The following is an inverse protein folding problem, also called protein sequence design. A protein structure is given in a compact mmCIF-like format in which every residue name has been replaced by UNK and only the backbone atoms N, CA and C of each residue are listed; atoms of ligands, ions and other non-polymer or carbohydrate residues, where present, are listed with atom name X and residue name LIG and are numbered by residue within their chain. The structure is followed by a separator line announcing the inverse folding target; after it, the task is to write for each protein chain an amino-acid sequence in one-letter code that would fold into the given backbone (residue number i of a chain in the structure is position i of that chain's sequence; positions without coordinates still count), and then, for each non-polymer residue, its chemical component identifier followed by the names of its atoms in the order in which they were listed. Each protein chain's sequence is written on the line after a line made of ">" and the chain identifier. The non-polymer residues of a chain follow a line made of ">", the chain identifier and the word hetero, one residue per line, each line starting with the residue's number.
data_IF_366391341913
#
_entry.id   IF_366391341913
#
_cell.length_a   1.000
_cell.length_b   1.000
_cell.length_c   1.000
_cell.angle_alpha   90.00
_cell.angle_beta   90.00
_cell.angle_gamma   90.00
#
_symmetry.space_group_name_H-M   'P 1'
#
loop_
_entity.id
_entity.type
_entity.pdbx_description
1 polymer ?
#
# COMPACT_ATOMS: atom_id res chain seq x y z
N UNK A 1 -5.38 -29.81 -1.25
CA UNK A 1 -6.44 -28.77 -0.82
C UNK A 1 -6.99 -27.99 -2.21
N UNK A 2 -8.08 -28.16 -2.76
CA UNK A 2 -8.98 -27.75 -3.90
C UNK A 2 -9.31 -26.01 -4.21
N UNK A 3 -9.26 -25.30 -4.19
CA UNK A 3 -9.09 -23.97 -4.64
C UNK A 3 -10.86 -23.69 -4.89
N UNK A 4 -11.89 -23.34 -4.23
CA UNK A 4 -13.33 -22.73 -4.52
C UNK A 4 -12.98 -21.34 -5.14
N UNK A 5 -13.41 -20.96 -6.48
CA UNK A 5 -13.67 -19.93 -7.02
C UNK A 5 -15.16 -19.40 -6.95
N UNK A 6 -15.29 -17.94 -6.05
CA UNK A 6 -16.75 -17.08 -6.29
C UNK A 6 -16.88 -16.13 -7.27
N UNK A 7 -17.91 -16.31 -7.63
CA UNK A 7 -17.90 -15.30 -9.04
C UNK A 7 -19.57 -14.55 -8.46
N UNK A 8 -19.82 -13.09 -8.37
CA UNK A 8 -21.36 -12.98 -7.97
C UNK A 8 -21.91 -12.06 -9.16
N UNK A 9 -23.04 -12.07 -9.15
CA UNK A 9 -23.80 -11.50 -10.22
C UNK A 9 -25.09 -10.37 -9.46
N UNK A 10 -25.28 -9.04 -10.09
CA UNK A 10 -26.25 -8.56 -9.34
C UNK A 10 -27.56 -8.53 -10.73
N UNK A 11 -28.43 -9.23 -10.01
CA UNK A 11 -29.91 -9.59 -10.84
C UNK A 11 -30.81 -8.14 -10.64
N UNK A 12 -31.97 -8.27 -11.32
CA UNK A 12 -33.04 -7.46 -11.16
C UNK A 12 -33.93 -7.80 -9.17
N UNK A 13 -33.79 -8.74 -9.16
CA UNK A 13 -34.40 -9.77 -7.76
C UNK A 13 -33.29 -9.92 -6.33
N UNK A 14 -32.16 -8.75 -6.48
CA UNK A 14 -30.92 -8.42 -5.69
C UNK A 14 -29.63 -9.36 -6.22
N UNK A 15 -28.79 -9.69 -4.78
CA UNK A 15 -27.25 -10.24 -5.58
C UNK A 15 -27.63 -11.66 -5.12
N UNK A 16 -26.95 -12.34 -6.05
CA UNK A 16 -26.82 -13.98 -6.07
C UNK A 16 -25.19 -14.08 -5.96
N UNK A 17 -24.94 -15.37 -5.14
CA UNK A 17 -23.97 -15.71 -5.42
C UNK A 17 -23.81 -17.24 -6.11
N UNK A 18 -23.11 -17.38 -6.91
CA UNK A 18 -22.26 -18.93 -7.42
C UNK A 18 -21.47 -19.38 -6.61
N UNK A 19 -21.65 -20.60 -6.23
CA UNK A 19 -20.95 -21.67 -5.61
C UNK A 19 -21.09 -22.87 -6.60
N UNK A 20 -19.44 -22.84 -6.96
CA UNK A 20 -19.08 -24.03 -7.75
C UNK A 20 -18.32 -24.87 -6.79
N UNK A 21 -18.36 -26.11 -6.79
CA UNK A 21 -17.52 -27.71 -6.07
C UNK A 21 -17.16 -28.25 -7.30
N UNK A 22 -15.70 -28.87 -7.25
CA UNK A 22 -15.61 -29.22 -8.50
C UNK A 22 -16.53 -30.76 -9.07
N UNK A 23 -17.32 -31.37 -8.19
CA UNK A 23 -18.09 -32.51 -8.42
C UNK A 23 -19.37 -32.40 -8.35
N UNK A 24 -19.99 -30.96 -8.38
CA UNK A 24 -20.95 -30.29 -8.71
C UNK A 24 -21.91 -29.66 -9.38
N UNK A 25 -23.23 -29.43 -10.19
CA UNK A 25 -23.44 -28.51 -11.14
C UNK A 25 -23.67 -26.90 -10.21
N UNK A 26 -23.46 -25.78 -10.38
CA UNK A 26 -22.88 -24.62 -9.66
C UNK A 26 -24.98 -24.80 -9.14
N UNK A 27 -24.90 -23.95 -7.94
CA UNK A 27 -26.13 -23.43 -7.47
C UNK A 27 -25.86 -21.88 -7.61
N UNK A 28 -26.81 -21.25 -7.72
CA UNK A 28 -27.12 -19.90 -7.22
C UNK A 28 -27.84 -19.21 -6.16
N UNK A 29 -27.65 -18.99 -5.27
CA UNK A 29 -28.08 -18.90 -3.68
C UNK A 29 -28.12 -17.33 -4.20
N UNK A 30 -29.71 -16.54 -3.69
CA UNK A 30 -29.91 -15.59 -3.01
C UNK A 30 -28.92 -15.16 -2.04
N UNK A 31 -28.86 -14.06 -1.63
CA UNK A 31 -27.92 -13.80 -0.11
C UNK A 31 -28.77 -13.31 0.69
N UNK A 32 -29.92 -13.10 0.65
CA UNK A 32 -30.95 -13.09 2.04
C UNK A 32 -30.85 -14.76 2.14
N UNK A 33 -30.73 -15.70 2.10
CA UNK A 33 -30.70 -16.98 2.42
C UNK A 33 -29.32 -17.83 2.80
N UNK A 34 -28.50 -17.07 2.67
CA UNK A 34 -27.20 -17.46 3.09
C UNK A 34 -27.20 -17.75 4.52
N UNK A 35 -27.76 -17.00 5.53
CA UNK A 35 -27.77 -17.25 6.71
C UNK A 35 -28.49 -18.78 7.24
N UNK A 36 -29.06 -19.34 6.59
CA UNK A 36 -29.55 -20.32 6.79
C UNK A 36 -29.20 -21.62 5.82
N UNK A 37 -28.46 -20.98 4.85
CA UNK A 37 -27.70 -22.34 4.55
C UNK A 37 -26.20 -22.66 5.45
N UNK A 38 -25.87 -21.42 5.72
CA UNK A 38 -24.74 -21.56 6.63
C UNK A 38 -24.70 -22.48 7.70
N UNK A 39 -25.56 -22.77 8.39
CA UNK A 39 -26.19 -23.84 9.27
C UNK A 39 -26.45 -25.61 9.24
N UNK A 40 -26.39 -25.78 7.62
CA UNK A 40 -26.37 -26.44 7.28
C UNK A 40 -24.85 -27.75 7.17
N UNK A 41 -24.14 -26.70 6.65
CA UNK A 41 -22.80 -27.25 6.32
C UNK A 41 -21.99 -28.28 7.14
N UNK A 42 -21.77 -29.29 7.16
CA UNK A 42 -20.90 -30.24 7.83
C UNK A 42 -19.49 -30.10 8.06
N UNK A 43 -18.99 -30.36 9.61
CA UNK A 43 -18.01 -29.64 10.05
C UNK A 43 -16.47 -29.48 9.55
N UNK A 44 -16.46 -30.30 8.12
CA UNK A 44 -15.06 -30.79 7.50
C UNK A 44 -15.00 -29.38 6.86
N UNK A 45 -15.88 -28.50 7.07
CA UNK A 45 -15.86 -27.25 6.18
C UNK A 45 -15.47 -25.70 6.60
N UNK A 46 -14.56 -25.81 7.75
CA UNK A 46 -14.60 -24.37 8.72
C UNK A 46 -13.80 -23.46 7.41
N UNK A 47 -12.20 -23.70 6.55
CA UNK A 47 -12.42 -22.72 5.81
C UNK A 47 -13.46 -22.27 4.75
N UNK A 48 -13.99 -22.60 4.19
CA UNK A 48 -15.83 -22.09 3.74
C UNK A 48 -15.98 -21.32 4.50
N UNK A 49 -16.58 -21.86 5.78
CA UNK A 49 -17.44 -20.68 6.55
C UNK A 49 -16.52 -19.42 6.90
N UNK A 50 -15.38 -19.18 6.82
CA UNK A 50 -14.64 -18.07 6.90
C UNK A 50 -14.45 -17.30 6.32
N UNK A 51 -14.41 -18.13 5.11
CA UNK A 51 -14.28 -16.82 3.55
C UNK A 51 -15.74 -16.59 3.13
N UNK A 52 -16.72 -16.99 3.46
CA UNK A 52 -18.01 -16.53 3.21
C UNK A 52 -18.10 -15.60 4.29
N UNK A 53 -18.03 -15.79 6.05
CA UNK A 53 -18.22 -15.13 6.98
C UNK A 53 -17.16 -13.65 6.51
N UNK A 54 -16.24 -13.74 5.91
CA UNK A 54 -15.90 -11.98 5.45
C UNK A 54 -16.20 -11.94 4.08
N UNK A 55 -16.42 -12.26 3.13
CA UNK A 55 -17.62 -11.99 1.96
C UNK A 55 -18.86 -11.05 2.93
N UNK A 56 -19.79 -11.54 3.42
CA UNK A 56 -20.49 -11.02 4.04
C UNK A 56 -20.45 -9.69 4.95
N UNK A 57 -19.25 -9.67 5.44
CA UNK A 57 -19.06 -8.45 6.40
C UNK A 57 -18.29 -7.27 4.99
N UNK A 58 -17.83 -7.64 4.00
CA UNK A 58 -17.63 -6.69 3.47
C UNK A 58 -18.31 -6.34 2.10
N UNK A 59 -19.58 -6.94 2.04
CA UNK A 59 -20.73 -6.49 1.39
C UNK A 59 -21.70 -5.93 2.59
N UNK A 60 -21.57 -5.91 3.28
CA UNK A 60 -22.64 -4.99 4.53
C UNK A 60 -21.64 -3.33 4.67
N UNK A 61 -20.41 -3.48 4.64
CA UNK A 61 -19.88 -2.29 4.41
C UNK A 61 -19.77 -1.57 3.51
N UNK A 62 -20.07 -2.55 2.10
CA UNK A 62 -20.52 -1.60 1.05
C UNK A 62 -21.80 -1.15 0.74
N UNK A 63 -23.14 -2.16 1.33
CA UNK A 63 -24.15 -1.47 1.35
C UNK A 63 -24.10 -0.22 2.31
N UNK A 64 -23.23 0.31 3.18
CA UNK A 64 -23.55 1.27 4.27
C UNK A 64 -23.88 2.67 3.49
N UNK A 65 -22.98 2.36 2.96
CA UNK A 65 -22.52 3.93 2.02
C UNK A 65 -23.85 4.84 0.91
N UNK A 66 -24.96 3.73 0.73
CA UNK A 66 -25.09 4.26 -0.56
C UNK A 66 -26.86 4.54 0.26
N UNK A 67 -27.33 4.84 1.21
CA UNK A 67 -28.47 5.23 2.16
C UNK A 67 -28.33 6.81 2.57
N UNK A 68 -27.64 7.62 2.33
CA UNK A 68 -27.62 9.13 2.32
C UNK A 68 -28.33 10.22 1.30
N UNK A 69 -29.33 9.84 0.56
CA UNK A 69 -30.13 10.54 -0.44
C UNK A 69 -31.19 11.19 0.27
N UNK A 70 -31.20 12.39 0.78
CA UNK A 70 -32.27 13.02 1.76
C UNK A 70 -33.32 13.50 0.75
N UNK A 71 -34.52 13.22 1.26
CA UNK A 71 -35.62 14.08 0.71
C UNK A 71 -35.76 15.41 0.88
N UNK A 72 -36.00 15.54 -0.44
CA UNK A 72 -36.40 17.48 -0.01
C UNK A 72 -37.66 18.06 0.23
N UNK A 73 -38.49 18.20 1.26
CA UNK A 73 -39.62 19.14 1.74
C UNK A 73 -39.40 19.90 2.22
N UNK A 74 -40.00 21.30 1.07
CA UNK A 74 -40.02 22.64 1.12
C UNK A 74 -41.05 22.90 2.90
N UNK A 75 -40.80 23.47 3.16
CA UNK A 75 -41.53 24.51 4.08
C UNK A 75 -40.92 25.84 4.74
N UNK A 76 -41.57 27.33 4.02
CA UNK A 76 -41.44 28.23 4.57
C UNK A 76 -42.42 28.34 5.23
N UNK A 77 -41.86 29.48 6.57
CA UNK A 77 -43.16 30.30 7.41
C UNK A 77 -42.15 31.24 8.14
N UNK A 78 -41.66 32.51 8.11
CA UNK A 78 -41.53 33.87 8.27
C UNK A 78 -41.86 34.64 10.15
N UNK A 79 -40.84 34.86 10.59
CA UNK A 79 -41.30 35.40 12.24
C UNK A 79 -40.05 35.74 12.69
N UNK A 80 -39.88 36.89 12.84
CA UNK A 80 -38.69 37.40 13.57
C UNK A 80 -38.69 38.00 15.11
N UNK A 81 -38.17 37.16 15.78
CA UNK A 81 -38.12 37.46 17.19
C UNK A 81 -37.00 37.29 17.69
N UNK A 82 -36.45 37.55 18.91
CA UNK A 82 -35.00 38.22 19.36
C UNK A 82 -33.70 37.58 19.77
N UNK A 83 -32.84 38.32 19.67
CA UNK A 83 -31.06 37.95 19.80
C UNK A 83 -31.16 37.30 21.41
N UNK A 84 -30.94 36.43 21.95
CA UNK A 84 -30.47 35.75 23.35
C UNK A 84 -28.98 34.84 23.15
N UNK A 85 -28.01 35.77 22.98
CA UNK A 85 -26.92 35.33 23.06
C UNK A 85 -26.66 33.95 24.24
N UNK A 86 -26.44 32.94 23.73
CA UNK A 86 -25.55 31.90 24.56
C UNK A 86 -24.51 31.05 24.19
N UNK A 87 -23.53 31.61 24.82
CA UNK A 87 -22.36 31.22 25.13
C UNK A 87 -21.96 29.64 25.03
N UNK A 88 -21.31 28.77 25.05
CA UNK A 88 -19.67 29.08 24.00
C UNK A 88 -18.91 28.20 23.70
N UNK A 89 -18.64 28.10 22.44
CA UNK A 89 -18.37 26.91 21.22
C UNK A 89 -17.59 26.21 22.01
N UNK A 90 -18.03 25.12 22.35
CA UNK A 90 -17.61 23.76 22.60
C UNK A 90 -16.51 23.30 21.40
N UNK A 91 -15.21 24.16 21.65
CA UNK A 91 -14.87 23.15 20.17
C UNK A 91 -13.97 22.20 20.54
N UNK A 92 -14.57 21.43 19.96
CA UNK A 92 -14.39 19.76 19.70
C UNK A 92 -13.03 19.41 19.26
N UNK A 93 -11.64 19.16 20.09
CA UNK A 93 -10.60 19.14 19.68
C UNK A 93 -10.90 17.68 18.47
N UNK A 94 -11.05 18.01 17.13
CA UNK A 94 -10.83 17.01 16.34
C UNK A 94 -9.28 16.10 16.54
N UNK A 95 -9.49 15.23 16.96
CA UNK A 95 -8.34 14.29 17.81
C UNK A 95 -7.71 13.48 16.64
N UNK A 96 -6.48 14.31 15.73
CA UNK A 96 -6.14 13.48 14.10
C UNK A 96 -5.09 12.57 15.06
N UNK A 97 -5.46 11.48 14.10
CA UNK A 97 -4.60 10.21 14.23
C UNK A 97 -3.49 10.34 12.67
N UNK A 98 -1.93 9.84 12.51
CA UNK A 98 -1.16 10.16 11.89
C UNK A 98 -0.60 8.78 11.72
N UNK A 99 -0.61 8.62 10.20
CA UNK A 99 0.14 7.22 9.93
C UNK A 99 0.92 7.68 8.73
N UNK A 100 2.32 6.99 9.41
CA UNK A 100 3.72 7.29 9.13
C UNK A 100 4.48 6.45 8.49
N UNK A 101 4.11 6.34 6.74
CA UNK A 101 4.90 5.04 6.04
C UNK A 101 6.48 5.45 6.18
N UNK A 102 7.41 4.62 5.90
CA UNK A 102 8.58 4.29 6.35
C UNK A 102 9.45 3.50 5.24
N UNK A 103 10.11 3.85 4.70
CA UNK A 103 10.69 2.86 3.28
C UNK A 103 12.02 2.67 4.05
N UNK A 104 12.69 1.65 4.44
CA UNK A 104 14.10 1.24 4.80
C UNK A 104 14.73 -0.10 4.29
N UNK A 105 15.94 -0.23 4.45
CA UNK A 105 16.72 -0.95 3.80
C UNK A 105 17.43 -1.90 5.17
N UNK A 106 17.25 -3.58 5.03
CA UNK A 106 17.23 -4.54 6.25
C UNK A 106 18.91 -4.37 6.01
N UNK A 107 19.66 -3.70 5.34
CA UNK A 107 21.45 -4.13 5.35
C UNK A 107 21.45 -2.74 6.57
N UNK A 108 20.85 -1.76 6.81
CA UNK A 108 21.14 -0.56 8.10
C UNK A 108 20.50 -0.95 8.68
N UNK A 109 20.39 -2.37 9.31
CA UNK A 109 18.98 -2.43 10.28
C UNK A 109 17.78 -2.04 10.65
N UNK A 110 17.15 -2.82 11.94
CA UNK A 110 15.90 -2.24 11.98
C UNK A 110 15.04 -0.84 12.00
N UNK A 111 14.48 -0.33 11.81
CA UNK A 111 13.38 1.33 12.53
C UNK A 111 13.47 0.56 14.03
N UNK A 112 14.34 1.90 14.47
CA UNK A 112 14.03 1.88 15.84
C UNK A 112 13.16 3.63 16.05
N UNK A 113 12.13 3.16 16.64
CA UNK A 113 11.06 4.21 17.46
C UNK A 113 11.28 4.53 18.51
N UNK A 114 11.13 6.13 18.57
CA UNK A 114 11.53 6.76 19.93
C UNK A 114 10.69 6.31 21.12
N UNK A 115 9.62 6.09 21.13
CA UNK A 115 8.99 4.70 22.17
C UNK A 115 7.84 3.91 22.05
N UNK A 116 8.38 2.64 22.21
CA UNK A 116 7.12 1.13 21.59
C UNK A 116 5.70 1.37 22.01
N UNK A 117 5.78 2.25 23.52
CA UNK A 117 4.32 2.40 23.69
C UNK A 117 3.37 3.33 23.35
N UNK A 118 3.50 4.46 23.06
CA UNK A 118 3.15 5.33 22.06
C UNK A 118 3.03 5.29 20.60
N UNK A 119 3.68 4.06 20.45
CA UNK A 119 3.28 4.30 18.72
C UNK A 119 2.92 2.67 18.26
N UNK A 120 1.89 2.07 17.37
CA UNK A 120 1.67 0.98 16.54
C UNK A 120 2.61 1.19 15.87
N UNK A 121 3.11 -0.30 15.53
CA UNK A 121 3.81 -0.46 14.35
C UNK A 121 3.72 -1.48 13.70
N UNK A 122 3.61 -1.71 12.19
CA UNK A 122 3.62 -2.79 11.30
C UNK A 122 4.61 -2.83 10.83
N UNK A 123 5.23 -3.80 9.99
CA UNK A 123 6.75 -4.04 9.65
C UNK A 123 6.00 -5.07 8.41
N UNK A 124 6.39 -4.95 6.90
CA UNK A 124 6.83 -5.66 6.00
C UNK A 124 7.87 -5.88 5.39
N UNK A 125 8.08 -7.05 5.12
CA UNK A 125 9.42 -7.39 4.28
C UNK A 125 8.56 -7.83 2.33
N UNK A 126 9.31 -7.18 1.78
CA UNK A 126 9.41 -7.25 0.26
C UNK A 126 10.33 -7.41 -0.48
N UNK A 127 11.51 -8.15 0.35
CA UNK A 127 12.38 -8.72 -0.32
C UNK A 127 12.21 -9.77 -1.11
N UNK A 128 11.16 -10.86 -1.04
CA UNK A 128 10.40 -12.01 -1.85
C UNK A 128 10.35 -11.32 -3.67
N UNK A 129 9.84 -9.90 -3.63
CA UNK A 129 9.49 -9.24 -4.75
C UNK A 129 10.78 -9.21 -5.75
N UNK A 130 10.67 -9.43 -7.20
CA UNK A 130 11.47 -9.98 -8.38
C UNK A 130 12.19 -8.62 -8.21
N UNK A 131 13.63 -8.23 -8.43
CA UNK A 131 14.30 -7.28 -8.37
C UNK A 131 14.30 -6.34 -9.48
N UNK A 132 14.18 -5.36 -9.27
CA UNK A 132 14.57 -4.34 -10.73
C UNK A 132 15.58 -4.87 -11.68
N UNK A 133 15.18 -4.39 -12.86
CA UNK A 133 16.61 -4.88 -13.92
C UNK A 133 17.91 -3.72 -12.99
N UNK A 134 19.08 -4.28 -13.34
CA UNK A 134 20.16 -3.73 -12.83
C UNK A 134 20.55 -2.19 -13.72
N UNK A 135 19.84 -2.19 -14.54
CA UNK A 135 20.03 -1.03 -15.68
C UNK A 135 19.40 0.54 -14.56
N UNK A 136 18.14 0.06 -14.57
CA UNK A 136 16.98 0.87 -13.87
C UNK A 136 17.60 0.93 -12.18
N UNK A 137 18.40 0.19 -11.64
CA UNK A 137 18.82 -0.05 -9.95
C UNK A 137 20.21 1.24 -10.06
N UNK A 138 21.08 0.99 -11.27
CA UNK A 138 21.95 2.42 -11.44
C UNK A 138 21.31 3.77 -11.25
N UNK A 139 20.88 3.86 -12.35
CA UNK A 139 19.92 5.09 -12.44
C UNK A 139 18.69 6.29 -11.69
N UNK A 140 18.31 5.30 -11.00
CA UNK A 140 16.83 5.14 -10.85
C UNK A 140 16.78 4.38 -9.21
N UNK A 141 15.98 5.28 -8.32
CA UNK A 141 15.37 4.75 -7.19
C UNK A 141 13.44 4.18 -7.38
N UNK A 142 13.06 3.80 -6.13
CA UNK A 142 11.39 4.31 -6.20
C UNK A 142 10.54 5.40 -6.08
N UNK A 143 11.55 6.38 -6.28
CA UNK A 143 10.77 7.26 -6.91
C UNK A 143 10.80 7.84 -8.23
N UNK A 144 11.33 6.88 -8.73
CA UNK A 144 11.00 7.15 -10.18
C UNK A 144 9.70 6.67 -10.55
N UNK A 145 8.87 7.39 -11.71
CA UNK A 145 7.64 6.50 -11.99
C UNK A 145 8.18 5.30 -13.13
N UNK A 146 9.34 5.08 -13.64
CA UNK A 146 9.63 4.43 -14.50
C UNK A 146 10.14 3.01 -13.78
N UNK A 147 10.73 2.93 -12.73
CA UNK A 147 11.11 1.98 -11.78
C UNK A 147 9.84 1.29 -10.83
N UNK A 148 9.02 2.34 -10.72
CA UNK A 148 7.84 1.87 -10.14
C UNK A 148 6.81 0.88 -11.01
N UNK A 149 6.79 1.34 -12.16
CA UNK A 149 5.92 0.40 -12.83
C UNK A 149 6.68 -0.86 -13.76
N UNK A 150 7.74 -0.76 -13.68
CA UNK A 150 8.64 -2.20 -13.54
C UNK A 150 8.53 -3.04 -12.21
N UNK A 151 8.50 -2.46 -11.60
CA UNK A 151 8.12 -3.08 -9.84
C UNK A 151 7.15 -3.68 -9.73
N UNK A 152 5.64 -3.06 -10.10
CA UNK A 152 4.61 -3.16 -9.89
C UNK A 152 3.79 -3.92 -11.47
N UNK A 153 4.65 -4.25 -12.12
CA UNK A 153 4.32 -5.02 -13.44
C UNK A 153 4.51 -6.63 -13.33
N UNK A 154 5.28 -7.01 -11.77
CA UNK A 154 4.70 -7.84 -11.63
C UNK A 154 3.34 -8.45 -10.68
N UNK A 155 2.86 -9.32 -10.79
CA UNK A 155 1.64 -9.64 -10.31
C UNK A 155 1.89 -10.05 -8.62
N UNK A 156 2.75 -10.97 -8.36
CA UNK A 156 2.89 -10.89 -6.86
C UNK A 156 3.61 -9.74 -6.08
N UNK A 157 4.10 -8.43 -6.72
CA UNK A 157 3.94 -7.23 -6.06
C UNK A 157 2.97 -6.65 -5.95
N UNK A 158 2.08 -6.56 -7.05
CA UNK A 158 0.80 -6.22 -6.36
C UNK A 158 -0.36 -6.79 -5.64
N UNK A 159 -0.46 -7.91 -5.38
CA UNK A 159 -0.85 -9.39 -4.53
C UNK A 159 -0.32 -8.85 -3.31
N UNK A 160 1.11 -8.66 -3.18
CA UNK A 160 1.90 -8.49 -1.83
C UNK A 160 1.36 -6.51 -1.28
N UNK A 161 1.16 -5.91 -2.39
CA UNK A 161 0.31 -4.70 -1.90
C UNK A 161 -0.99 -4.65 -1.42
N UNK A 162 -1.45 -5.17 -1.69
CA UNK A 162 -2.46 -6.14 -1.43
C UNK A 162 -3.02 -6.51 -0.17
N UNK A 163 -2.29 -7.16 -0.19
CA UNK A 163 -2.05 -7.84 1.97
C UNK A 163 -1.83 -6.65 2.46
N UNK A 164 -0.73 -5.80 2.52
CA UNK A 164 -0.13 -4.54 2.93
C UNK A 164 -1.27 -3.16 3.12
N UNK A 165 -1.88 -3.05 2.17
CA UNK A 165 -3.28 -2.17 2.22
C UNK A 165 -4.35 -2.50 2.93
N UNK A 166 -4.74 -4.00 3.11
CA UNK A 166 -5.66 -4.42 4.28
C UNK A 166 -4.99 -4.79 5.39
N UNK A 167 -4.06 -5.23 5.80
CA UNK A 167 -3.15 -5.11 6.83
C UNK A 167 -3.59 -3.33 7.93
N UNK A 168 -2.84 -2.25 6.89
CA UNK A 168 -2.66 -1.13 7.32
C UNK A 168 -4.73 -0.67 7.57
N UNK A 169 -5.42 -0.73 6.65
CA UNK A 169 -6.67 -0.25 6.68
C UNK A 169 -6.84 -1.14 8.31
N UNK A 170 -7.13 -2.31 7.97
CA UNK A 170 -7.61 -3.01 9.30
C UNK A 170 -7.32 -2.08 11.05
N UNK A 171 -5.93 -2.07 10.72
CA UNK A 171 -5.41 -1.73 12.37
C UNK A 171 -5.60 -0.18 12.06
N UNK A 172 -5.80 0.47 11.29
CA UNK A 172 -6.42 2.00 11.45
C UNK A 172 -7.78 1.76 12.04
N UNK A 173 -8.44 1.28 11.64
CA UNK A 173 -9.95 0.91 12.17
C UNK A 173 -9.75 0.10 13.40
N UNK A 174 -9.04 -0.78 14.15
CA UNK A 174 -8.69 -0.80 15.44
C UNK A 174 -8.51 0.12 16.23
N UNK A 175 -7.52 1.26 15.35
CA UNK A 175 -7.17 2.31 16.67
C UNK A 175 -7.82 2.90 16.76
N UNK A 176 -8.74 3.76 15.32
CA UNK A 176 -10.13 4.32 16.15
C UNK A 176 -11.66 4.34 16.84
N UNK A 177 -11.74 2.46 16.66
CA UNK A 177 -12.16 2.21 17.71
C UNK A 177 -12.07 1.88 18.71
N UNK A 178 -10.42 1.96 19.34
CA UNK A 178 -10.01 1.51 20.40
C UNK A 178 -9.94 2.93 21.34
N UNK A 179 -9.92 3.90 20.44
CA UNK A 179 -10.32 5.49 21.07
C UNK A 179 -11.88 5.84 21.48
N UNK A 180 -12.77 5.33 20.76
CA UNK A 180 -14.19 6.36 20.79
C UNK A 180 -14.81 4.92 22.05
N UNK A 181 -14.39 4.01 22.07
CA UNK A 181 -14.43 3.11 23.65
C UNK A 181 -13.98 3.53 24.55
N UNK A 182 -13.46 4.74 24.83
CA UNK A 182 -13.10 5.61 26.14
C UNK A 182 -13.95 6.37 26.79
N UNK A 183 -15.07 6.38 27.26
CA UNK A 183 -16.21 7.15 27.86
C UNK A 183 -15.57 8.09 28.38
N UNK A 184 -15.29 9.37 28.09
CA UNK A 184 -14.76 10.64 28.72
C UNK A 184 -15.27 10.93 29.90
N UNK A 185 -16.47 10.49 30.52
CA UNK A 185 -17.05 10.83 31.93
C UNK A 185 -16.70 9.87 32.99
N UNK A 186 -15.85 8.73 32.79
CA UNK A 186 -15.41 8.35 34.11
C UNK A 186 -13.96 8.94 34.48
N UNK A 187 -14.36 9.59 35.75
CA UNK A 187 -13.13 10.58 36.57
C UNK A 187 -12.47 9.28 37.52
N UNK A 188 -11.54 8.46 36.70
CA UNK A 188 -11.25 7.40 37.11
C UNK A 188 -9.14 7.77 36.74
N UNK A 189 -8.21 7.04 37.35
CA UNK A 189 -6.65 7.59 36.88
C UNK A 189 -6.78 6.87 35.83
N UNK A 190 -6.03 8.02 35.13
CA UNK A 190 -5.91 7.56 33.57
C UNK A 190 -5.07 6.08 32.86
N UNK A 191 -5.53 5.52 32.69
CA UNK A 191 -4.16 4.63 31.74
C UNK A 191 -3.46 5.40 30.52
N UNK A 192 -2.71 4.58 30.03
CA UNK A 192 -1.58 4.95 29.25
C UNK A 192 -2.51 6.01 27.88
N UNK A 193 -2.51 6.51 27.46
CA UNK A 193 -3.48 7.09 26.84
C UNK A 193 -2.76 6.28 25.14
N UNK A 194 -4.09 5.98 24.48
CA UNK A 194 -4.36 5.04 23.42
C UNK A 194 -3.03 5.77 22.23
N UNK A 195 -2.39 5.21 21.54
CA UNK A 195 -1.47 5.50 20.52
C UNK A 195 -2.26 6.15 19.31
N UNK A 196 -1.81 7.40 18.94
CA UNK A 196 -2.59 8.43 17.95
C UNK A 196 -1.69 8.20 16.59
N UNK A 197 -0.24 7.33 16.79
CA UNK A 197 0.76 6.87 15.39
C UNK A 197 0.82 5.75 15.21
N UNK A 198 0.25 5.41 14.16
CA UNK A 198 0.84 4.22 13.30
C UNK A 198 1.74 4.50 12.26
N UNK A 199 3.31 3.53 12.54
CA UNK A 199 4.23 3.54 11.76
C UNK A 199 3.88 2.26 10.98
N UNK A 200 4.43 2.19 9.32
CA UNK A 200 4.50 1.43 8.94
C UNK A 200 5.71 1.11 8.23
N UNK A 201 6.69 0.39 8.26
CA UNK A 201 7.66 -0.30 8.39
C UNK A 201 7.70 -0.65 6.91
N UNK A 202 7.99 -0.37 5.36
CA UNK A 202 8.37 -1.61 4.37
C UNK A 202 9.96 -1.72 4.29
N UNK A 203 10.40 -2.85 4.41
CA UNK A 203 12.11 -3.11 4.16
C UNK A 203 11.94 -3.74 2.95
N UNK A 204 13.38 -3.56 2.54
CA UNK A 204 14.02 -4.18 1.42
C UNK A 204 15.35 -4.49 1.64
N UNK A 205 16.52 -4.78 0.67
CA UNK A 205 17.85 -4.80 1.11
C UNK A 205 18.34 -3.81 1.61
N UNK A 206 18.41 -2.54 0.67
CA UNK A 206 19.47 -1.72 0.43
C UNK A 206 18.41 -0.42 0.65
N UNK A 207 16.71 -0.33 0.90
CA UNK A 207 16.13 0.78 1.38
C UNK A 207 15.51 1.96 0.01
N UNK A 208 16.59 1.46 -1.20
CA UNK A 208 16.46 2.47 -2.37
C UNK A 208 15.27 2.09 -3.78
N UNK A 209 14.82 1.15 -3.88
CA UNK A 209 13.98 0.71 -4.86
C UNK A 209 12.70 -0.09 -4.70
N UNK A 210 12.53 -1.10 -4.28
CA UNK A 210 11.47 -1.68 -3.72
C UNK A 210 10.46 -1.40 -2.28
N UNK A 211 11.15 -1.23 -1.50
CA UNK A 211 10.89 -0.43 -0.74
C UNK A 211 9.92 0.82 -0.84
N UNK A 212 10.75 1.60 -1.29
CA UNK A 212 10.41 2.95 -1.90
C UNK A 212 9.10 3.25 -2.62
N UNK A 213 9.59 2.03 -3.61
CA UNK A 213 8.63 1.99 -4.72
C UNK A 213 6.84 1.56 -3.45
N UNK A 214 7.02 0.47 -3.03
CA UNK A 214 5.68 0.13 -2.06
C UNK A 214 5.35 1.12 -1.11
N UNK A 215 6.05 2.07 -0.40
CA UNK A 215 5.74 3.11 0.10
C UNK A 215 4.91 3.84 -0.68
N UNK A 216 5.35 4.94 -1.70
CA UNK A 216 5.00 5.57 -2.80
C UNK A 216 3.69 5.25 -3.04
N UNK A 217 3.66 3.50 -3.43
CA UNK A 217 2.14 2.95 -3.75
C UNK A 217 1.16 2.46 -2.70
N UNK A 218 1.25 2.58 -1.08
CA UNK A 218 0.23 2.58 -0.46
C UNK A 218 0.15 3.94 -0.06
N UNK A 219 0.62 4.67 0.22
CA UNK A 219 0.05 6.30 0.54
C UNK A 219 -0.44 6.37 -0.58
N UNK A 220 -0.85 6.06 -2.26
CA UNK A 220 -1.53 6.60 -3.23
C UNK A 220 -2.89 5.47 -3.00
N UNK A 221 -2.85 4.51 -2.31
CA UNK A 221 -3.96 3.76 -2.07
C UNK A 221 -4.90 3.76 -0.27
N UNK A 222 -3.68 4.29 0.27
CA UNK A 222 -4.90 4.63 1.52
C UNK A 222 -5.30 6.10 1.45
N UNK A 223 -6.68 6.14 1.27
CA UNK A 223 -7.22 7.58 1.13
C UNK A 223 -7.10 8.12 3.01
N UNK A 224 -6.69 9.70 3.20
CA UNK A 224 -6.68 10.11 4.14
C UNK A 224 -8.22 10.45 4.16
N UNK A 225 -8.72 10.49 5.43
CA UNK A 225 -10.13 10.88 5.84
C UNK A 225 -9.93 12.09 7.01
N UNK A 226 -10.92 12.46 7.33
CA UNK A 226 -10.66 13.48 8.03
C UNK A 226 -9.77 13.54 9.38
N UNK A 227 -9.60 12.18 9.55
CA UNK A 227 -9.06 11.58 11.00
C UNK A 227 -7.85 10.98 10.79
N UNK A 228 -7.30 11.21 9.56
CA UNK A 228 -6.03 10.23 9.75
C UNK A 228 -4.94 11.79 8.64
N UNK A 229 -4.06 11.87 9.06
CA UNK A 229 -2.74 12.77 8.29
C UNK A 229 -1.82 11.34 8.16
N UNK A 230 -1.48 11.46 7.01
CA UNK A 230 -0.59 10.61 5.79
C UNK A 230 0.43 11.40 5.42
N UNK A 231 1.95 10.58 5.81
CA UNK A 231 3.23 10.93 5.69
C UNK A 231 4.02 9.46 5.20
N UNK A 232 4.69 9.78 4.40
CA UNK A 232 5.60 8.92 3.73
C UNK A 232 7.18 9.73 4.12
N UNK A 233 8.15 8.75 4.34
CA UNK A 233 9.60 8.46 4.96
C UNK A 233 11.05 7.76 4.07
N UNK A 234 11.42 8.30 3.77
CA UNK A 234 12.51 7.13 3.08
C UNK A 234 14.17 7.52 3.77
N UNK A 235 14.09 6.36 4.75
CA UNK A 235 15.13 6.14 5.45
C UNK A 235 16.70 6.75 5.10
N UNK A 236 17.09 5.80 3.69
CA UNK A 236 18.25 5.95 3.09
C UNK A 236 18.18 6.99 1.75
N UNK A 237 17.01 7.77 1.96
CA UNK A 237 17.02 8.24 0.35
C UNK A 237 17.09 10.31 0.68
N UNK A 238 15.79 10.19 2.11
CA UNK A 238 15.93 11.38 2.89
C UNK A 238 17.69 12.08 3.06
N UNK A 239 17.50 13.57 2.84
CA UNK A 239 18.96 13.70 2.86
C UNK A 239 19.23 14.24 4.47
N UNK A 240 20.24 13.79 5.46
CA UNK A 240 20.21 13.93 7.00
C UNK A 240 20.15 15.09 7.19
N UNK A 241 19.27 15.51 7.83
CA UNK A 241 18.79 17.00 8.48
C UNK A 241 19.96 17.89 8.43
N UNK A 242 20.48 19.31 7.54
CA UNK A 242 21.66 19.18 7.04
C UNK A 242 21.36 20.04 8.70
N UNK A 243 22.73 20.11 9.01
CA UNK A 243 22.95 20.96 10.30
C UNK A 243 23.19 22.79 9.69
N UNK A 244 21.58 22.86 9.45
CA UNK A 244 21.66 24.33 9.11
C UNK A 244 21.68 25.57 10.45
N UNK A 245 23.15 25.78 10.75
CA UNK A 245 23.64 26.28 12.06
C UNK A 245 25.03 26.37 12.39
N UNK A 246 26.14 26.16 11.37
CA UNK A 246 27.70 26.56 11.62
C UNK A 246 27.48 27.55 10.22
N UNK A 247 27.27 28.23 10.48
CA UNK A 247 27.48 28.98 9.22
C UNK A 247 29.41 29.34 9.36
N UNK A 248 29.73 28.87 8.59
CA UNK A 248 31.43 29.18 8.25
C UNK A 248 31.25 30.75 7.46
N UNK A 249 31.44 31.59 8.02
CA UNK A 249 31.63 32.77 7.52
C UNK A 249 33.35 32.19 7.74
N UNK A 250 33.65 32.32 6.49
CA UNK A 250 35.16 32.82 6.22
C UNK A 250 35.25 33.17 4.36
N UNK A 251 34.33 34.06 3.96
CA UNK A 251 34.66 34.74 2.72
C UNK A 251 36.01 35.42 3.07
N UNK A 252 36.41 35.67 2.36
CA UNK A 252 38.13 36.46 1.96
C UNK A 252 39.10 35.93 3.00
N UNK A 253 40.40 35.34 2.14
CA UNK A 253 41.09 35.55 1.59
C UNK A 253 42.14 34.86 0.78
N UNK A 254 42.24 35.45 -0.24
CA UNK A 254 43.44 34.48 -1.18
C UNK A 254 43.09 34.18 -2.35
N UNK A 255 42.82 34.80 -3.27
CA UNK A 255 43.50 34.88 -4.81
C UNK A 255 44.96 34.42 -4.59
N UNK A 256 44.91 33.64 -5.39
CA UNK A 256 46.35 32.12 -5.72
C UNK A 256 45.87 31.27 -6.46
N UNK A 257 45.89 32.29 -7.76
CA UNK A 257 46.79 31.78 -9.25
C UNK A 257 47.80 30.65 -8.60
N UNK A 258 48.02 29.60 -10.18
CA UNK A 258 49.07 28.56 -10.47
C UNK A 258 48.37 27.28 -9.74
N UNK A 259 48.79 26.56 -10.96
CA UNK A 259 48.94 25.13 -11.31
C UNK A 259 48.12 23.78 -11.45
N UNK A 260 47.74 23.98 -12.73
CA UNK A 260 47.79 23.02 -13.48
C UNK A 260 48.36 21.34 -13.28
N UNK A 261 47.79 20.40 -12.44
CA UNK A 261 47.88 19.44 -11.85
C UNK A 261 46.98 18.02 -12.91
N UNK A 262 47.84 18.29 -13.68
CA UNK A 262 47.75 16.64 -14.73
C UNK A 262 47.31 15.74 -14.02
N UNK A 263 46.47 14.86 -14.15
CA UNK A 263 46.63 12.91 -13.99
C UNK A 263 45.40 12.37 -15.19
N UNK A 264 45.87 11.22 -15.92
CA UNK A 264 45.08 10.97 -17.26
C UNK A 264 44.69 10.18 -17.35
N UNK A 265 43.70 10.36 -18.75
CA UNK A 265 42.73 9.18 -19.03
C UNK A 265 43.11 8.09 -19.52
N UNK A 266 42.66 6.89 -18.88
CA UNK A 266 42.97 5.91 -19.15
C UNK A 266 42.70 5.47 -20.72
N UNK A 267 43.22 6.27 -21.47
CA UNK A 267 42.55 5.44 -22.75
C UNK A 267 43.46 4.10 -22.95
N UNK A 268 42.01 3.34 -22.87
CA UNK A 268 42.62 1.45 -23.67
C UNK A 268 41.90 1.22 -24.63
N UNK A 269 43.40 2.02 -25.81
CA UNK A 269 43.35 0.76 -26.59
C UNK A 269 41.84 0.43 -27.59
N UNK A 270 41.41 1.38 -28.58
CA UNK A 270 40.97 1.05 -29.77
C UNK A 270 42.37 0.65 -30.62
N UNK A 271 42.78 -0.54 -30.46
CA UNK A 271 43.10 -1.29 -31.95
C UNK A 271 43.48 -3.11 -31.51
N UNK A 272 42.14 -3.69 -32.00
CA UNK A 272 42.26 -5.08 -31.92
C UNK A 272 41.51 -5.44 -33.63
N UNK A 273 42.50 -5.09 -34.91
CA UNK A 273 42.96 -5.86 -36.01
C UNK A 273 41.11 -6.30 -36.47
N UNK A 274 40.83 -5.52 -37.57
CA UNK A 274 40.40 -5.44 -38.87
C UNK A 274 40.71 -7.23 -39.44
N UNK A 275 40.04 -8.35 -39.15
CA UNK A 275 40.79 -9.11 -39.85
C UNK A 275 39.38 -10.35 -40.90
N UNK A 276 38.92 -10.50 -41.87
CA UNK A 276 38.40 -11.99 -42.47
C UNK A 276 37.34 -12.06 -42.41
N UNK A 277 36.37 -12.00 -42.88
CA UNK A 277 35.86 -12.68 -44.35
C UNK A 277 36.13 -13.96 -44.12
N UNK A 278 34.46 -14.66 -44.15
CA UNK A 278 34.01 -15.67 -45.02
C UNK A 278 32.61 -15.97 -44.33
N UNK A 279 31.85 -15.51 -45.43
CA UNK A 279 31.68 -16.40 -46.44
C UNK A 279 31.11 -18.00 -46.38
N UNK A 280 29.87 -18.66 -46.09
CA UNK A 280 29.73 -20.28 -46.52
C UNK A 280 28.12 -20.01 -46.19
N UNK A 281 27.27 -20.43 -46.91
CA UNK A 281 26.90 -21.24 -47.48
C UNK A 281 25.60 -21.71 -46.68
N UNK A 282 24.27 -21.96 -46.68
CA UNK A 282 23.28 -22.96 -47.77
C UNK A 282 23.90 -24.06 -47.59
N UNK A 283 22.39 -24.83 -46.60
CA UNK A 283 22.14 -26.23 -47.06
C UNK A 283 21.07 -26.21 -45.73
N UNK A 284 19.59 -25.97 -46.19
CA UNK A 284 18.76 -26.54 -46.97
C UNK A 284 18.74 -27.88 -46.27
N UNK A 285 18.23 -27.93 -45.81
CA UNK A 285 17.15 -29.16 -45.73
C UNK A 285 15.81 -29.51 -44.73
N UNK A 286 15.01 -29.51 -46.03
CA UNK A 286 13.70 -29.64 -46.25
C UNK A 286 13.18 -31.25 -45.54
N UNK A 287 11.77 -31.26 -45.08
CA UNK A 287 11.16 -32.34 -44.85
C UNK A 287 10.17 -32.48 -43.51
N UNK A 288 9.20 -33.33 -43.74
CA UNK A 288 8.13 -33.24 -44.34
C UNK A 288 6.87 -33.37 -43.68
N UNK A 289 5.54 -32.78 -44.17
CA UNK A 289 4.38 -33.66 -44.12
C UNK A 289 3.84 -34.61 -43.38
N UNK A 290 3.41 -35.15 -41.96
CA UNK A 290 2.41 -36.17 -41.70
C UNK A 290 1.21 -35.75 -41.32
N UNK A 291 0.65 -35.92 -42.86
CA UNK A 291 -0.66 -35.93 -42.38
C UNK A 291 -1.36 -37.43 -41.60
N UNK A 292 -2.83 -37.28 -41.61
CA UNK A 292 -3.77 -38.86 -41.06
C UNK A 292 -3.51 -38.70 -39.30
N UNK A 293 -4.59 -39.37 -39.04
CA UNK A 293 -6.19 -39.42 -39.37
C UNK A 293 -7.18 -39.56 -38.35
N UNK A 294 -8.15 -39.98 -38.34
CA UNK A 294 -9.67 -40.16 -37.10
C UNK A 294 -10.03 -38.80 -36.42
#
# INVERSE_FOLDING_TARGET
>A
MNKCRGSFRKTFRGLIVKVSNTDSQPCWIPVKNLGSFLGYLPDHSRGLQDALAHALVTLRAANAIDNDKGTMEDLENGGPLPETEVSPATTQAVTTFELVIISYGHAHGPLTLPDPGAVEQLTFSVRSIKNPPAKLRRTHTGLSSHLRKEVMASSAAVARLGIIVGAVQTKMVEMKLAREGVDPTAESPSPPAAPSVLVVGIMCERGKHRSVTFAEELSRKIQADDCWAVSVQHRELDPPPHRTGAAIQDEDRLTGDVRAGNKPGKQRGLDRKKGKSSARRFLQEDAPDAEEDV
#
